data_IF_583443059664
#
_entry.id   IF_583443059664
#
_cell.length_a   1.000
_cell.length_b   1.000
_cell.length_c   1.000
_cell.angle_alpha   90.00
_cell.angle_beta   90.00
_cell.angle_gamma   90.00
#
_symmetry.space_group_name_H-M   'P 1'
#
loop_
_entity.id
_entity.type
_entity.pdbx_description
1 polymer ?
#
# COMPACT_ATOMS: atom_id res chain seq x y z
N UNK A 1 18.94 -11.38 8.42
CA UNK A 1 18.39 -10.44 10.37
C UNK A 1 17.58 -9.52 9.74
N UNK A 2 16.26 -9.31 10.70
CA UNK A 2 14.99 -8.57 10.63
C UNK A 2 15.61 -7.34 11.52
N UNK A 3 14.35 -6.37 10.56
CA UNK A 3 14.48 -4.83 11.47
C UNK A 3 13.18 -4.21 11.06
N UNK A 4 13.20 -3.18 12.13
CA UNK A 4 11.66 -2.74 11.86
C UNK A 4 12.07 -1.01 12.09
N UNK A 5 11.28 -0.32 10.98
CA UNK A 5 10.82 0.97 11.31
C UNK A 5 10.44 1.66 11.90
N UNK A 6 11.05 2.61 12.31
CA UNK A 6 11.17 3.37 13.67
C UNK A 6 10.42 4.77 13.06
N UNK A 7 10.69 5.66 12.53
CA UNK A 7 9.95 7.43 12.65
C UNK A 7 9.16 6.69 11.46
N UNK A 8 7.99 7.56 11.78
CA UNK A 8 6.12 7.08 11.00
C UNK A 8 6.71 6.80 9.60
N UNK A 9 7.42 7.09 8.41
CA UNK A 9 7.89 6.63 7.74
C UNK A 9 9.57 6.91 7.14
N UNK A 10 9.99 5.71 6.71
CA UNK A 10 11.25 5.39 6.16
C UNK A 10 10.89 5.98 4.54
N UNK A 11 12.74 6.44 4.03
CA UNK A 11 12.38 6.64 2.33
C UNK A 11 13.13 5.38 2.11
N UNK A 12 12.41 4.56 1.05
CA UNK A 12 13.42 3.28 0.62
C UNK A 12 14.24 4.31 -1.00
N UNK A 13 15.30 4.08 -0.97
CA UNK A 13 16.13 4.48 -2.53
C UNK A 13 16.38 3.20 -2.99
N UNK A 14 17.04 3.80 -4.44
CA UNK A 14 16.96 2.66 -5.75
C UNK A 14 18.37 2.28 -5.48
N UNK A 15 19.58 3.56 -4.95
CA UNK A 15 20.66 3.41 -4.17
C UNK A 15 21.02 4.12 -2.80
N UNK A 16 22.17 3.52 -2.03
CA UNK A 16 22.41 3.96 -1.11
C UNK A 16 22.90 5.83 -0.93
N UNK A 17 22.17 6.42 -1.48
CA UNK A 17 22.57 8.01 -1.66
C UNK A 17 21.33 8.96 -1.55
N UNK A 18 21.33 9.98 -1.08
CA UNK A 18 20.37 10.64 -1.00
C UNK A 18 19.42 11.21 -1.93
N UNK A 19 20.59 12.01 -3.16
CA UNK A 19 19.46 11.55 -4.15
C UNK A 19 19.23 10.54 -5.43
N UNK A 20 19.21 9.72 -4.96
CA UNK A 20 18.87 8.12 -5.43
C UNK A 20 17.05 8.20 -5.77
N UNK A 21 16.68 7.56 -6.73
CA UNK A 21 15.40 7.09 -6.64
C UNK A 21 14.92 6.86 -5.74
N UNK A 22 13.79 7.88 -5.32
CA UNK A 22 12.38 7.16 -4.13
C UNK A 22 11.53 6.09 -4.85
N UNK A 23 11.73 4.74 -4.28
CA UNK A 23 11.71 3.75 -5.34
C UNK A 23 10.12 3.05 -4.53
N UNK A 24 10.21 3.45 -2.41
CA UNK A 24 9.12 3.48 -1.86
C UNK A 24 9.00 3.68 -0.45
N UNK A 25 8.15 3.25 0.22
CA UNK A 25 8.64 3.94 1.60
C UNK A 25 8.25 2.71 2.78
N UNK A 26 9.03 2.66 4.11
CA UNK A 26 8.46 2.25 5.03
C UNK A 26 7.45 2.97 5.73
N UNK A 27 6.98 2.17 6.71
CA UNK A 27 5.86 2.65 8.11
C UNK A 27 5.93 2.33 9.03
N UNK A 28 6.12 3.56 9.79
CA UNK A 28 6.50 3.10 11.14
C UNK A 28 5.58 1.47 11.81
N UNK A 29 6.67 0.51 12.43
CA UNK A 29 5.93 -0.61 12.74
C UNK A 29 6.58 -1.50 11.66
N UNK A 30 6.73 -1.13 10.53
CA UNK A 30 6.77 -2.18 9.15
C UNK A 30 7.96 -3.18 9.31
N UNK A 31 8.07 -4.34 9.51
CA UNK A 31 9.14 -5.01 9.51
C UNK A 31 9.88 -5.41 7.75
N UNK A 32 11.24 -5.74 8.21
CA UNK A 32 11.87 -5.74 7.10
C UNK A 32 13.06 -6.70 6.90
N UNK A 33 12.88 -7.36 5.98
CA UNK A 33 14.58 -8.80 6.22
C UNK A 33 15.55 -7.17 5.46
N UNK A 34 16.89 -7.35 6.49
CA UNK A 34 18.39 -6.88 6.10
C UNK A 34 18.81 -7.97 5.39
N UNK A 35 19.18 -7.20 4.16
CA UNK A 35 19.97 -7.97 3.09
C UNK A 35 21.59 -8.15 2.81
N UNK A 36 21.71 -6.64 3.26
CA UNK A 36 23.33 -6.20 3.20
C UNK A 36 23.21 -4.82 4.16
N UNK A 37 24.36 -4.38 4.89
CA UNK A 37 24.98 -3.10 5.18
C UNK A 37 25.53 -2.48 4.08
N UNK A 38 25.53 -1.16 3.78
CA UNK A 38 26.34 -0.54 3.03
C UNK A 38 26.98 0.98 3.70
N UNK A 39 27.84 0.97 4.34
CA UNK A 39 28.09 1.71 5.36
C UNK A 39 27.18 2.82 6.21
N UNK A 40 26.49 3.84 6.09
CA UNK A 40 25.20 4.16 6.77
C UNK A 40 23.83 3.68 6.51
N UNK A 41 23.93 3.38 5.13
CA UNK A 41 22.89 2.36 4.66
C UNK A 41 22.49 1.57 5.04
N UNK A 42 21.38 0.45 4.57
CA UNK A 42 20.96 -0.78 4.84
C UNK A 42 20.16 -1.20 3.46
N UNK A 43 20.94 -2.26 2.76
CA UNK A 43 19.63 -2.76 1.81
C UNK A 43 18.98 -3.79 2.40
N UNK A 44 17.29 -3.27 1.88
CA UNK A 44 16.02 -4.24 2.69
C UNK A 44 15.01 -4.73 1.77
N UNK A 45 14.33 -6.09 2.31
CA UNK A 45 13.41 -6.41 1.32
C UNK A 45 12.18 -6.42 2.17
N UNK A 46 11.22 -6.04 2.20
CA UNK A 46 10.28 -5.34 2.70
C UNK A 46 9.20 -6.87 2.44
N UNK A 47 8.06 -7.63 3.69
CA UNK A 47 7.38 -8.57 3.21
C UNK A 47 6.91 -8.46 1.87
N UNK A 48 5.91 -8.04 0.86
CA UNK A 48 6.36 -7.95 -0.21
C UNK A 48 7.34 -8.38 -1.45
N UNK A 49 8.66 -8.56 -1.07
CA UNK A 49 9.97 -8.95 -1.41
C UNK A 49 10.45 -7.54 -2.49
N UNK A 50 9.44 -6.92 -1.95
CA UNK A 50 10.17 -5.44 -2.50
C UNK A 50 11.60 -4.62 -1.63
N UNK A 51 12.69 -4.78 -2.89
CA UNK A 51 14.12 -4.35 -2.07
C UNK A 51 14.49 -2.63 -2.29
N UNK A 52 15.19 -1.95 -1.73
CA UNK A 52 15.33 -0.42 -1.51
C UNK A 52 16.40 -0.04 -0.36
N UNK A 53 17.15 0.77 -0.90
CA UNK A 53 18.32 1.25 0.64
C UNK A 53 17.11 2.09 1.32
N UNK A 54 17.47 2.10 2.52
CA UNK A 54 17.07 2.87 4.10
C UNK A 54 18.17 3.41 4.63
N UNK A 55 18.22 4.45 5.44
CA UNK A 55 19.26 4.80 6.64
C UNK A 55 18.81 4.01 7.68
N UNK A 56 20.42 3.14 8.35
CA UNK A 56 20.43 2.30 9.26
C UNK A 56 20.10 2.92 10.38
N UNK A 57 19.58 4.63 10.91
CA UNK A 57 19.27 5.22 11.67
C UNK A 57 17.48 4.98 11.73
N UNK A 58 17.16 4.68 10.79
CA UNK A 58 15.74 4.82 10.70
C UNK A 58 14.82 2.97 10.70
N UNK A 59 16.07 2.45 10.81
CA UNK A 59 15.32 0.65 11.32
C UNK A 59 16.39 0.51 12.95
N UNK A 60 15.50 -0.62 13.47
CA UNK A 60 15.66 -0.82 14.90
C UNK A 60 16.05 -2.66 14.61
N UNK A 61 17.29 -3.06 14.71
CA UNK A 61 17.66 -4.33 14.24
C UNK A 61 17.49 -5.36 15.69
N UNK A 62 16.40 -6.36 15.30
CA UNK A 62 16.09 -7.76 16.03
C UNK A 62 17.01 -8.63 16.60
N UNK A 63 18.20 -8.54 17.54
CA UNK A 63 18.77 -9.89 17.37
C UNK A 63 17.88 -11.32 17.44
N UNK A 64 16.99 -11.28 17.74
CA UNK A 64 16.29 -12.58 17.81
C UNK A 64 15.58 -13.35 16.89
N UNK A 65 15.81 -14.68 16.83
CA UNK A 65 15.01 -15.57 15.24
C UNK A 65 13.67 -15.22 15.63
N UNK A 66 13.49 -14.14 14.65
CA UNK A 66 11.65 -13.56 15.07
C UNK A 66 11.15 -14.37 14.33
N UNK A 67 9.90 -15.58 15.53
CA UNK A 67 8.78 -16.19 14.48
C UNK A 67 8.17 -14.98 13.79
N UNK A 68 6.73 -15.58 12.98
CA UNK A 68 5.44 -14.70 13.10
C UNK A 68 4.57 -14.40 14.08
N UNK A 69 4.88 -15.09 14.89
CA UNK A 69 3.67 -14.51 16.13
C UNK A 69 4.55 -13.78 17.17
N UNK A 70 6.14 -14.13 17.37
CA UNK A 70 6.35 -12.45 18.14
C UNK A 70 6.73 -11.40 16.95
N UNK A 71 6.19 -10.95 15.53
CA UNK A 71 6.41 -10.11 15.04
C UNK A 71 5.17 -9.28 14.86
N UNK A 72 4.17 -10.30 15.68
CA UNK A 72 2.86 -9.24 15.84
C UNK A 72 2.90 -8.98 17.11
N UNK A 73 3.68 -9.57 17.92
CA UNK A 73 3.34 -8.97 19.41
C UNK A 73 4.45 -7.88 19.49
N UNK A 74 5.54 -8.08 19.24
CA UNK A 74 6.67 -6.59 19.09
C UNK A 74 5.71 -5.41 18.19
N UNK A 75 5.15 -5.49 17.27
CA UNK A 75 4.34 -4.78 16.79
C UNK A 75 2.93 -3.75 17.26
N UNK A 76 2.21 -5.27 18.85
CA UNK A 76 1.63 -4.15 19.74
C UNK A 76 1.88 -3.42 20.88
N UNK A 77 3.12 -4.28 21.12
CA UNK A 77 3.89 -3.93 22.61
C UNK A 77 4.75 -2.59 22.72
N UNK A 78 5.71 -2.74 21.83
CA UNK A 78 6.44 -1.33 21.70
C UNK A 78 6.08 -0.18 21.12
N UNK A 79 5.28 -0.31 21.18
CA UNK A 79 4.52 1.40 20.51
C UNK A 79 3.75 1.96 21.72
N UNK A 80 3.59 0.99 22.75
CA UNK A 80 2.78 1.32 24.04
C UNK A 80 3.85 2.01 25.39
N UNK A 81 5.29 1.91 24.87
CA UNK A 81 6.06 2.22 26.12
C UNK A 81 6.95 3.48 25.91
N UNK A 82 7.12 4.60 25.32
CA UNK A 82 7.65 5.56 25.35
C UNK A 82 6.45 6.51 24.61
N UNK A 83 6.82 7.57 25.51
CA UNK A 83 6.32 9.16 24.69
C UNK A 83 6.61 9.20 23.15
N UNK A 84 5.80 9.24 22.39
CA UNK A 84 6.53 9.23 21.20
C UNK A 84 5.81 10.49 20.35
N UNK A 85 6.22 11.65 19.56
CA UNK A 85 5.71 12.95 19.43
C UNK A 85 3.91 12.88 19.06
N UNK A 86 4.20 11.35 18.29
CA UNK A 86 2.91 10.58 17.86
C UNK A 86 1.55 11.13 18.64
N UNK A 87 1.51 11.44 19.57
CA UNK A 87 0.55 11.50 20.81
C UNK A 87 -0.78 12.98 20.43
N UNK A 88 0.16 13.78 19.89
CA UNK A 88 -0.64 15.05 19.43
C UNK A 88 -1.06 15.22 18.00
N UNK A 89 -0.61 14.21 17.08
CA UNK A 89 -1.59 14.50 15.99
C UNK A 89 -2.87 14.02 15.76
N UNK A 90 -3.77 15.07 15.70
CA UNK A 90 -5.15 14.91 15.83
C UNK A 90 -5.44 14.27 14.29
N UNK A 91 -6.82 13.76 14.29
CA UNK A 91 -7.00 12.37 14.03
C UNK A 91 -7.26 12.37 12.52
N UNK A 92 -6.74 12.35 11.46
CA UNK A 92 -6.35 11.93 10.03
C UNK A 92 -4.98 11.64 10.04
N UNK A 93 -3.79 12.14 10.63
CA UNK A 93 -2.62 10.91 10.94
C UNK A 93 -3.12 9.81 11.89
N UNK A 94 -3.61 10.29 12.59
CA UNK A 94 -3.52 8.88 13.57
C UNK A 94 -5.01 7.42 12.84
N UNK A 95 -5.12 7.57 11.30
CA UNK A 95 -5.63 6.60 11.04
C UNK A 95 -4.67 4.66 10.72
N UNK A 96 -3.78 5.48 10.53
CA UNK A 96 -2.41 4.26 10.20
C UNK A 96 -2.04 3.80 11.73
N UNK A 97 -2.03 5.14 12.98
CA UNK A 97 -1.46 4.70 14.25
C UNK A 97 -3.01 4.00 14.46
N UNK A 98 -4.34 3.96 14.55
CA UNK A 98 -5.24 3.56 15.15
C UNK A 98 -5.09 2.15 14.38
N UNK A 99 -5.25 1.97 13.36
CA UNK A 99 -5.39 0.36 12.73
C UNK A 99 -3.79 -0.47 13.42
N UNK A 100 -3.44 -0.09 13.95
CA UNK A 100 -2.10 -0.37 14.57
C UNK A 100 -2.39 -0.69 16.00
N UNK A 101 -3.24 0.64 16.87
CA UNK A 101 -3.42 0.68 18.06
C UNK A 101 -5.17 0.03 18.40
N UNK A 102 -5.91 0.21 17.69
CA UNK A 102 -7.61 -0.74 17.80
C UNK A 102 -7.76 -1.87 18.23
N UNK A 103 -6.60 -2.81 18.07
CA UNK A 103 -6.21 -4.14 18.90
C UNK A 103 -6.45 -3.96 20.24
N UNK A 104 -7.39 -3.00 21.31
CA UNK A 104 -7.39 -3.24 22.56
C UNK A 104 -7.39 -5.05 22.70
N UNK A 105 -5.92 -5.22 22.94
CA UNK A 105 -6.27 -6.70 24.43
C UNK A 105 -6.84 -6.82 25.24
N UNK A 106 -8.25 -7.34 25.67
CA UNK A 106 -9.15 -6.77 26.75
C UNK A 106 -8.53 -7.99 27.77
N UNK A 107 -7.54 -8.75 28.00
CA UNK A 107 -6.49 -9.80 28.75
C UNK A 107 -5.87 -10.61 27.96
N UNK A 108 -5.10 -11.45 28.91
CA UNK A 108 -3.45 -11.93 28.36
C UNK A 108 -4.02 -13.10 27.73
N UNK A 109 -4.97 -13.46 28.19
CA UNK A 109 -5.66 -14.96 27.29
C UNK A 109 -6.70 -14.58 26.01
N UNK A 110 -6.35 -13.52 25.36
CA UNK A 110 -6.79 -13.23 24.28
C UNK A 110 -6.06 -13.18 23.13
N UNK A 111 -4.79 -13.90 23.33
CA UNK A 111 -3.45 -14.16 22.48
C UNK A 111 -3.70 -14.86 21.10
N UNK A 112 -4.96 -15.77 21.34
CA UNK A 112 -4.93 -16.26 19.85
C UNK A 112 -6.71 -15.90 19.18
N UNK A 113 -6.81 -15.28 19.34
CA UNK A 113 -8.08 -14.91 18.38
C UNK A 113 -7.04 -13.89 17.31
N UNK A 114 -6.88 -14.79 16.35
CA UNK A 114 -6.61 -14.33 15.15
C UNK A 114 -7.93 -13.84 14.44
N UNK A 115 -8.10 -12.73 14.91
CA UNK A 115 -9.82 -12.08 14.11
C UNK A 115 -8.74 -11.92 12.44
N UNK A 116 -8.96 -12.71 11.83
CA UNK A 116 -8.94 -12.38 10.22
C UNK A 116 -9.15 -11.05 9.52
N UNK A 117 -8.70 -10.56 9.26
CA UNK A 117 -8.50 -9.12 8.63
C UNK A 117 -10.01 -8.95 8.70
N UNK A 118 -11.33 -7.94 8.79
CA UNK A 118 -12.03 -8.31 8.44
C UNK A 118 -12.52 -8.13 6.68
N UNK A 119 -13.27 -8.99 6.43
CA UNK A 119 -13.86 -9.42 4.86
C UNK A 119 -13.36 -8.50 4.11
N UNK A 120 -12.54 -8.51 3.29
CA UNK A 120 -12.21 -7.74 2.37
C UNK A 120 -13.26 -7.18 1.67
N UNK A 121 -13.60 -5.79 1.05
CA UNK A 121 -14.74 -5.17 0.30
C UNK A 121 -14.22 -4.00 -0.32
N UNK A 122 -14.55 -4.36 -1.85
CA UNK A 122 -14.23 -3.30 -2.96
C UNK A 122 -15.41 -2.12 -3.05
N UNK A 123 -16.41 -2.16 -2.08
CA UNK A 123 -16.47 -0.98 -1.55
C UNK A 123 -16.73 0.15 -1.12
N UNK A 124 -15.99 -1.25 0.13
CA UNK A 124 -14.97 0.09 1.26
C UNK A 124 -13.61 0.42 0.67
N UNK A 125 -12.72 -0.32 -0.26
CA UNK A 125 -11.94 0.36 -1.17
C UNK A 125 -12.15 1.77 -1.47
N UNK A 126 -13.34 1.70 -2.64
CA UNK A 126 -13.56 2.81 -3.81
C UNK A 126 -14.15 4.03 -2.26
N UNK A 127 -14.71 3.74 -1.19
CA UNK A 127 -15.09 4.49 -0.14
C UNK A 127 -13.92 5.30 0.63
N UNK A 128 -12.62 4.54 1.11
CA UNK A 128 -11.66 4.65 1.45
C UNK A 128 -10.82 5.74 0.50
N UNK A 129 -10.64 5.30 -0.98
CA UNK A 129 -9.69 6.14 -1.64
C UNK A 129 -10.62 7.38 -1.65
N UNK A 130 -11.65 7.83 -1.74
CA UNK A 130 -12.60 9.39 -1.32
C UNK A 130 -11.51 10.06 -0.14
N UNK A 131 -11.58 9.72 0.89
CA UNK A 131 -10.86 10.06 2.09
C UNK A 131 -9.43 10.68 1.63
N UNK A 132 -9.33 10.26 0.65
CA UNK A 132 -7.71 10.69 0.12
C UNK A 132 -7.45 11.68 -1.06
N UNK A 133 -8.58 12.52 -1.35
CA UNK A 133 -8.80 13.01 -2.12
C UNK A 133 -7.66 14.81 -2.54
N UNK A 134 -7.19 15.24 -2.80
CA UNK A 134 -5.94 16.37 -3.09
C UNK A 134 -4.73 15.59 -2.25
N UNK A 135 -4.45 14.67 -1.42
CA UNK A 135 -3.29 14.28 -1.18
C UNK A 135 -2.51 13.97 -1.71
N UNK A 136 -1.16 14.89 -2.26
CA UNK A 136 -0.33 14.83 -3.67
C UNK A 136 0.14 14.00 -3.82
N UNK A 137 0.37 13.95 -5.71
CA UNK A 137 1.53 12.60 -6.07
C UNK A 137 2.77 13.68 -6.02
N UNK A 138 3.41 11.89 -5.07
CA UNK A 138 4.47 11.51 -4.63
C UNK A 138 5.13 10.21 -5.61
N UNK A 139 6.26 10.52 -6.12
CA UNK A 139 6.94 9.49 -7.33
C UNK A 139 7.37 8.12 -5.66
N UNK A 140 7.01 6.79 -5.84
CA UNK A 140 7.58 6.31 -4.66
C UNK A 140 6.84 6.32 -3.16
N UNK A 141 5.76 7.36 -3.18
CA UNK A 141 5.00 8.04 -1.86
C UNK A 141 3.79 6.44 -1.96
N UNK A 142 3.58 5.88 -0.31
CA UNK A 142 2.33 4.98 -0.16
C UNK A 142 2.31 5.47 1.27
N UNK A 143 2.01 7.00 1.73
CA UNK A 143 1.57 7.23 2.57
C UNK A 143 0.59 8.66 2.36
N UNK A 144 -0.28 9.26 4.14
CA UNK A 144 -1.05 9.97 3.14
C UNK A 144 -0.08 11.57 3.05
N UNK A 145 0.92 11.64 3.34
CA UNK A 145 2.04 13.15 3.23
C UNK A 145 2.36 12.80 1.56
N UNK A 146 2.37 11.49 0.74
CA UNK A 146 2.24 11.52 -0.85
C UNK A 146 2.20 10.27 -1.53
N UNK A 147 1.26 10.07 -2.33
CA UNK A 147 0.93 8.94 -2.73
C UNK A 147 1.47 8.67 -4.51
N UNK A 148 1.92 7.63 -5.14
CA UNK A 148 1.74 6.94 -6.07
C UNK A 148 0.48 6.49 -7.13
N UNK A 149 0.57 6.10 -7.78
CA UNK A 149 -0.90 5.68 -8.28
C UNK A 149 -0.76 4.48 -7.75
N UNK A 150 -0.07 3.49 -7.74
CA UNK A 150 -0.10 1.56 -7.23
C UNK A 150 0.23 2.11 -5.54
N UNK A 151 1.19 2.86 -4.87
CA UNK A 151 1.21 3.15 -3.94
C UNK A 151 -0.69 3.71 -3.08
N UNK A 152 -1.10 4.06 -3.94
CA UNK A 152 -2.26 4.69 -3.19
C UNK A 152 -3.27 3.31 -3.14
N UNK A 153 -3.22 2.30 -3.82
CA UNK A 153 -3.54 1.43 -3.92
C UNK A 153 -3.44 0.31 -2.69
N UNK A 154 -1.93 -0.03 -2.73
CA UNK A 154 -1.35 -0.58 -1.54
C UNK A 154 -1.28 -0.28 -0.24
N UNK A 155 -2.03 1.09 -0.19
CA UNK A 155 -1.83 2.01 1.21
C UNK A 155 -3.54 1.41 1.63
N UNK A 156 -4.31 1.12 0.40
CA UNK A 156 -5.67 1.28 0.91
C UNK A 156 -5.82 -0.26 1.35
N UNK A 157 -4.58 -1.05 0.83
CA UNK A 157 -4.97 -2.81 0.68
C UNK A 157 -4.59 -2.62 2.30
N UNK A 158 -3.14 -2.10 2.48
CA UNK A 158 -2.90 -1.91 3.87
C UNK A 158 -4.03 -1.66 5.21
N UNK A 159 -4.45 -0.91 4.73
CA UNK A 159 -5.22 -0.66 6.14
C UNK A 159 -6.59 -1.11 5.73
N UNK A 160 -6.95 -2.29 5.33
CA UNK A 160 -7.71 -2.93 5.14
C UNK A 160 -7.32 -4.58 5.44
N UNK A 161 -5.86 -4.47 6.18
CA UNK A 161 -5.31 -5.92 6.42
C UNK A 161 -4.35 -6.56 5.77
N UNK A 162 -4.47 -6.24 4.44
CA UNK A 162 -4.20 -7.30 3.19
C UNK A 162 -2.66 -6.83 2.75
N UNK A 163 -1.72 -7.11 2.35
CA UNK A 163 -0.29 -6.92 1.84
C UNK A 163 -0.95 -7.15 0.35
N UNK A 164 -0.38 -6.07 -0.31
CA UNK A 164 -0.51 -5.88 -1.58
C UNK A 164 1.01 -5.52 -2.91
N UNK A 165 0.84 -5.69 -3.71
CA UNK A 165 2.17 -5.81 -4.66
C UNK A 165 2.26 -3.92 -4.69
N UNK A 166 3.82 -3.50 -4.53
CA UNK A 166 4.14 -2.13 -4.90
C UNK A 166 4.08 -1.14 -5.88
N UNK A 167 4.50 -2.48 -7.32
CA UNK A 167 4.39 -1.54 -8.28
C UNK A 167 2.90 -1.90 -9.46
N UNK A 168 2.16 -1.25 -10.11
CA UNK A 168 1.02 -1.09 -11.08
C UNK A 168 1.21 -2.31 -11.89
N UNK A 169 2.49 -2.74 -12.42
CA UNK A 169 2.14 -3.70 -13.30
C UNK A 169 2.19 -5.34 -12.50
N UNK A 170 2.77 -5.27 -11.72
CA UNK A 170 2.51 -6.35 -10.42
C UNK A 170 1.15 -6.56 -10.29
N UNK A 171 0.27 -5.36 -9.59
CA UNK A 171 -1.22 -4.92 -9.50
C UNK A 171 -1.47 -5.67 -10.26
N UNK A 172 -1.34 -5.69 -11.47
CA UNK A 172 -2.20 -5.78 -12.97
C UNK A 172 -2.16 -7.68 -13.04
N UNK A 173 -1.39 -8.43 -12.23
CA UNK A 173 -1.15 -9.84 -12.38
C UNK A 173 -2.76 -10.16 -11.39
N UNK A 174 -2.82 -9.36 -10.29
CA UNK A 174 -3.66 -10.03 -9.17
C UNK A 174 -5.12 -9.88 -9.65
N UNK A 175 -5.79 -10.86 -9.09
CA UNK A 175 -7.52 -10.74 -9.65
C UNK A 175 -8.41 -11.34 -10.63
N UNK A 176 -9.12 -11.34 -10.82
CA UNK A 176 -10.17 -11.74 -11.84
C UNK A 176 -9.96 -10.66 -12.64
N UNK A 177 -9.88 -11.18 -13.86
CA UNK A 177 -9.72 -10.24 -15.41
C UNK A 177 -11.46 -9.75 -15.98
N UNK A 178 -11.48 -8.57 -15.54
CA UNK A 178 -12.67 -8.24 -16.21
C UNK A 178 -12.58 -7.93 -17.63
N UNK A 179 -13.74 -8.30 -18.84
CA UNK A 179 -13.80 -7.79 -19.71
C UNK A 179 -14.85 -6.41 -19.98
N UNK A 180 -14.40 -5.60 -20.66
CA UNK A 180 -15.17 -4.63 -20.69
C UNK A 180 -14.92 -4.04 -22.33
N UNK A 181 -16.22 -3.63 -23.15
CA UNK A 181 -16.21 -2.82 -23.94
C UNK A 181 -15.59 -0.98 -23.52
N UNK A 182 -14.44 -1.18 -25.22
CA UNK A 182 -13.96 0.13 -24.82
C UNK A 182 -14.17 0.69 -25.68
N UNK A 183 -15.65 1.11 -25.85
CA UNK A 183 -16.09 2.37 -26.55
C UNK A 183 -16.91 2.74 -25.29
N UNK A 184 -17.18 2.11 -24.12
CA UNK A 184 -18.04 2.10 -23.05
C UNK A 184 -17.97 1.63 -22.19
N UNK A 185 -17.00 2.07 -21.42
CA UNK A 185 -15.61 1.33 -20.08
C UNK A 185 -17.05 1.57 -19.17
N UNK A 186 -17.21 0.62 -18.10
CA UNK A 186 -18.02 0.40 -17.05
C UNK A 186 -17.68 -0.69 -15.94
N UNK A 187 -17.41 0.01 -14.75
CA UNK A 187 -16.92 -1.47 -13.54
C UNK A 187 -17.66 -0.75 -12.83
N UNK A 188 -17.62 -1.70 -11.62
CA UNK A 188 -17.86 -2.15 -10.18
C UNK A 188 -16.90 -1.37 -9.34
N UNK A 189 -17.51 -0.36 -8.10
CA UNK A 189 -16.62 0.22 -7.30
C UNK A 189 -15.98 -1.28 -7.13
N UNK A 190 -14.50 -0.54 -6.92
CA UNK A 190 -13.32 -1.02 -6.32
C UNK A 190 -12.54 -1.48 -7.04
N UNK A 191 -13.34 -2.06 -8.51
CA UNK A 191 -12.29 -2.86 -9.40
C UNK A 191 -11.03 -1.86 -9.97
N UNK A 192 -9.89 -2.00 -10.02
CA UNK A 192 -8.67 -1.75 -10.22
C UNK A 192 -8.34 -1.32 -11.81
N UNK A 193 -8.15 -0.75 -12.35
CA UNK A 193 -7.95 -0.24 -13.64
C UNK A 193 -6.77 -0.08 -14.00
N UNK A 194 -6.39 -0.49 -14.84
CA UNK A 194 -4.68 -0.60 -15.55
C UNK A 194 -4.48 -0.01 -16.60
N UNK A 195 -3.67 1.04 -16.52
CA UNK A 195 -3.46 2.04 -18.05
C UNK A 195 -1.89 1.41 -18.41
N UNK A 196 -1.57 1.52 -19.96
CA UNK A 196 -0.35 0.67 -20.92
C UNK A 196 0.02 1.30 -21.61
N UNK A 197 0.91 2.02 -22.14
CA UNK A 197 1.44 2.73 -23.52
C UNK A 197 1.77 1.60 -24.57
N UNK A 198 1.44 1.83 -25.57
CA UNK A 198 2.09 0.75 -26.49
C UNK A 198 2.99 0.04 -26.23
N UNK A 199 3.71 -1.01 -26.15
CA UNK A 199 5.13 -1.42 -26.13
C UNK A 199 5.30 -1.12 -24.97
N UNK A 200 5.03 -0.87 -24.25
CA UNK A 200 5.42 -0.72 -22.57
C UNK A 200 4.71 -1.05 -21.31
N UNK A 201 5.55 -1.69 -20.21
CA UNK A 201 5.10 -2.23 -19.25
C UNK A 201 3.33 -1.68 -18.81
N UNK A 202 2.37 -1.95 -18.11
CA UNK A 202 1.76 -1.14 -17.12
C UNK A 202 2.36 -0.43 -16.48
N UNK A 203 2.05 0.72 -16.50
CA UNK A 203 2.67 2.31 -15.75
C UNK A 203 1.71 2.92 -14.46
N UNK A 204 0.31 2.54 -14.91
CA UNK A 204 -0.52 3.15 -14.09
C UNK A 204 -2.13 2.40 -13.50
N UNK A 205 -2.25 2.60 -12.64
CA UNK A 205 -3.44 1.94 -11.59
C UNK A 205 -4.52 3.24 -10.89
N UNK A 206 -5.81 2.85 -11.56
CA UNK A 206 -6.87 3.76 -10.55
C UNK A 206 -7.39 2.79 -9.99
N UNK A 207 -8.45 3.22 -9.08
CA UNK A 207 -9.95 2.60 -8.37
C UNK A 207 -10.96 3.09 -9.10
N UNK A 208 -12.27 2.36 -9.23
CA UNK A 208 -13.32 2.94 -10.05
C UNK A 208 -13.82 2.87 -8.89
N UNK A 209 -14.58 4.10 -9.45
CA UNK A 209 -15.98 4.36 -8.29
C UNK A 209 -17.62 3.92 -8.81
N UNK A 210 -17.57 3.05 -9.72
CA UNK A 210 -18.76 2.29 -10.21
C UNK A 210 -18.94 3.76 -11.30
N UNK A 211 -19.25 2.47 -12.77
CA UNK A 211 -19.37 3.11 -13.89
C UNK A 211 -18.38 3.62 -14.32
N UNK A 212 -18.12 4.96 -15.07
CA UNK A 212 -16.86 5.09 -16.07
C UNK A 212 -16.35 6.08 -15.14
N UNK A 213 -16.70 6.01 -13.99
CA UNK A 213 -15.86 7.23 -12.61
C UNK A 213 -14.49 6.58 -12.26
N UNK A 214 -13.58 7.10 -11.94
CA UNK A 214 -12.44 6.65 -11.09
C UNK A 214 -11.75 7.77 -10.42
N UNK A 215 -10.87 6.97 -9.55
CA UNK A 215 -10.17 7.66 -8.45
C UNK A 215 -8.61 7.00 -9.07
N UNK A 216 -8.00 8.27 -8.69
CA UNK A 216 -6.28 8.13 -8.65
C UNK A 216 -5.42 8.78 -8.18
N UNK A 217 -4.19 8.77 -7.87
CA UNK A 217 -2.93 9.59 -8.00
C UNK A 217 -2.73 10.17 -9.42
N UNK A 218 -2.89 11.25 -9.54
CA UNK A 218 -2.16 11.92 -11.01
C UNK A 218 -2.20 13.65 -10.54
N UNK A 219 -0.72 14.04 -10.46
CA UNK A 219 -0.08 15.08 -9.91
C UNK A 219 -0.80 15.30 -8.56
N UNK A 220 -2.18 14.91 -8.20
CA UNK A 220 -2.38 14.48 -6.38
C UNK A 220 -3.44 13.54 -6.87
N UNK A 221 -4.06 12.99 -5.73
CA UNK A 221 -5.56 12.02 -5.23
C UNK A 221 -6.62 12.95 -6.08
N UNK A 222 -7.20 12.45 -7.22
CA UNK A 222 -8.40 13.32 -7.84
C UNK A 222 -9.54 12.03 -8.10
N UNK A 223 -10.30 12.74 -8.89
CA UNK A 223 -11.52 11.89 -9.81
C UNK A 223 -11.03 12.12 -10.73
N UNK A 224 -10.89 11.20 -12.36
CA UNK A 224 -11.36 11.63 -13.66
C UNK A 224 -12.43 10.58 -14.10
N UNK A 225 -12.68 10.62 -15.24
CA UNK A 225 -13.80 9.83 -16.20
C UNK A 225 -13.38 9.45 -17.22
N UNK A 226 -13.97 7.57 -17.50
CA UNK A 226 -13.73 7.33 -19.22
C UNK A 226 -15.23 7.87 -20.15
N UNK A 227 -15.90 8.38 -19.85
CA UNK A 227 -16.77 8.85 -20.35
C UNK A 227 -16.91 10.42 -21.13
N UNK A 228 -16.57 10.04 -22.32
CA UNK A 228 -16.35 11.58 -22.92
C UNK A 228 -17.19 12.93 -23.02
N UNK A 229 -18.24 12.36 -22.28
CA UNK A 229 -19.27 13.60 -22.02
C UNK A 229 -19.12 14.07 -20.59
N UNK A 230 -18.24 13.94 -19.77
CA UNK A 230 -18.20 14.44 -18.56
C UNK A 230 -17.40 15.22 -18.58
N UNK A 231 -16.89 16.42 -17.43
CA UNK A 231 -16.11 17.26 -17.56
C UNK A 231 -14.81 16.60 -17.16
N UNK A 232 -14.72 16.02 -16.29
CA UNK A 232 -13.60 15.61 -15.75
C UNK A 232 -12.63 14.20 -16.85
N UNK A 233 -13.22 14.03 -18.04
CA UNK A 233 -12.78 13.35 -19.22
C UNK A 233 -11.49 13.30 -19.21
N UNK A 234 -11.11 12.31 -19.29
CA UNK A 234 -9.44 12.35 -20.01
C UNK A 234 -8.82 10.84 -20.80
N UNK A 235 -9.15 11.63 -22.15
CA UNK A 235 -9.38 10.79 -23.50
C UNK A 235 -7.71 9.64 -23.54
N UNK A 236 -6.39 10.30 -22.93
CA UNK A 236 -5.15 9.52 -23.00
C UNK A 236 -5.51 8.27 -21.56
N UNK A 237 -6.22 8.54 -20.85
CA UNK A 237 -6.62 7.17 -20.04
C UNK A 237 -7.18 6.81 -20.38
N UNK A 238 -8.73 6.67 -21.70
CA UNK A 238 -9.53 5.85 -22.18
C UNK A 238 -8.26 5.04 -23.14
N UNK A 239 -7.69 5.97 -24.44
CA UNK A 239 -6.76 5.54 -24.45
C UNK A 239 -5.95 4.53 -24.34
N UNK A 240 -5.28 4.31 -22.87
CA UNK A 240 -4.32 3.31 -22.87
C UNK A 240 -5.06 2.57 -21.68
N UNK A 241 -6.22 2.45 -21.32
CA UNK A 241 -6.85 1.64 -20.79
C UNK A 241 -6.64 -0.09 -21.19
N UNK A 242 -5.84 -0.75 -20.81
CA UNK A 242 -5.70 -2.19 -21.44
C UNK A 242 -6.33 -3.28 -20.57
N UNK A 243 -6.36 -2.95 -19.02
CA UNK A 243 -6.97 -4.29 -18.10
C UNK A 243 -8.11 -3.87 -16.81
N UNK A 244 -8.66 -4.70 -16.63
CA UNK A 244 -8.99 -4.43 -15.24
C UNK A 244 -9.14 -5.95 -14.48
N UNK A 245 -8.90 -5.51 -13.30
CA UNK A 245 -9.21 -6.72 -12.34
C UNK A 245 -10.34 -6.26 -11.25
N UNK A 246 -11.32 -7.56 -10.72
CA UNK A 246 -11.80 -7.87 -9.53
C UNK A 246 -11.14 -8.71 -8.41
N UNK A 247 -10.49 -7.88 -7.51
CA UNK A 247 -9.61 -8.48 -6.47
C UNK A 247 -10.99 -8.63 -5.44
N UNK A 248 -10.67 -10.23 -5.45
CA UNK A 248 -11.61 -11.32 -4.62
C UNK A 248 -11.13 -11.33 -2.75
N UNK A 249 -11.75 -11.64 -1.86
CA UNK A 249 -10.92 -12.21 -0.91
C UNK A 249 -10.14 -13.67 -0.95
N UNK A 250 -10.42 -14.37 -1.80
CA UNK A 250 -9.79 -15.47 -2.09
C UNK A 250 -8.52 -15.52 -2.32
N UNK A 251 -8.39 -14.30 -3.69
CA UNK A 251 -7.18 -13.95 -4.03
C UNK A 251 -6.36 -13.03 -2.96
N UNK A 252 -6.31 -12.17 -2.02
CA UNK A 252 -5.99 -11.95 -0.71
C UNK A 252 -5.27 -12.78 -0.41
N UNK A 253 -5.98 -13.99 0.58
CA UNK A 253 -5.65 -15.38 1.14
C UNK A 253 -4.54 -15.76 0.84
N UNK A 254 -4.45 -16.17 -0.96
CA UNK A 254 -3.26 -16.76 -1.49
C UNK A 254 -2.22 -15.95 -1.44
N UNK A 255 -2.25 -14.29 -1.56
CA UNK A 255 -1.59 -13.59 -1.85
C UNK A 255 -0.17 -14.27 -0.10
N UNK A 256 -1.41 -13.82 1.08
CA UNK A 256 -0.68 -13.88 2.09
C UNK A 256 0.02 -15.33 2.16
N UNK A 257 -0.16 -16.03 2.29
CA UNK A 257 0.61 -17.87 1.77
C UNK A 257 1.70 -17.58 1.08
N UNK A 258 1.74 -16.67 0.16
CA UNK A 258 3.13 -16.49 -0.99
C UNK A 258 4.16 -15.70 -0.34
N UNK A 259 3.59 -14.83 0.24
CA UNK A 259 4.54 -13.84 0.80
C UNK A 259 5.28 -14.35 2.18
N UNK A 260 4.53 -15.10 2.81
CA UNK A 260 5.11 -16.53 4.62
C UNK A 260 6.07 -17.28 4.02
N UNK A 261 6.22 -17.63 2.31
CA UNK A 261 7.37 -18.14 1.57
C UNK A 261 8.78 -18.02 1.50
N UNK A 262 8.82 -16.59 1.22
CA UNK A 262 9.78 -15.44 1.19
C UNK A 262 10.56 -15.28 1.86
#
# INVERSE_FOLDING_TARGET
MIAQCVPAYAQLRAEPRHSAELVSQLICGELVRVLKEDGPWVLIRTEHGYEGFTRTEQIQFHSDPINYSTLHRLQKTEIRKENTPFQKLEPEGSIFLNYILKTEAKSDTDIFDITFPPLFSSQTLANQAMRLLTVPYVWGGKTVFGLDCSGLVQFLFQKQGYSFPRDAWQQAEIGLDISFDSSKPEFEPGDLLFFQNPGKKVHHVAISLGGSRYIHASEWVRINSLHEADADFKKERKETLVNAKRIQPETLVSLLDSFRKL
#
